data_IF_545753987757
#
_entry.id   IF_545753987757
#
_cell.length_a   1.000
_cell.length_b   1.000
_cell.length_c   1.000
_cell.angle_alpha   90.00
_cell.angle_beta   90.00
_cell.angle_gamma   90.00
#
_symmetry.space_group_name_H-M   'P 1'
#
loop_
_entity.id
_entity.type
_entity.pdbx_description
1 polymer ?
#
# COMPACT_ATOMS: atom_id res chain seq x y z
N UNK A 1 -24.34 1.24 13.87
CA UNK A 1 -23.20 0.51 14.82
C UNK A 1 -21.92 0.06 14.01
N UNK A 2 -21.87 -1.03 14.02
CA UNK A 2 -20.82 -1.72 13.65
C UNK A 2 -20.50 -1.68 12.09
N UNK A 3 -21.60 -0.94 11.26
CA UNK A 3 -21.35 -0.62 9.73
C UNK A 3 -20.92 1.30 9.94
N UNK A 4 -21.00 1.50 10.66
CA UNK A 4 -21.01 3.19 10.94
C UNK A 4 -19.18 3.21 11.94
N UNK A 5 -19.07 2.42 12.15
CA UNK A 5 -17.53 1.65 12.48
C UNK A 5 -17.00 1.49 10.85
N UNK A 6 -17.13 0.85 10.48
CA UNK A 6 -16.55 0.59 9.22
C UNK A 6 -16.62 1.26 8.64
N UNK A 7 -17.45 2.16 8.31
CA UNK A 7 -17.83 3.72 7.28
C UNK A 7 -17.18 4.77 7.39
N UNK A 8 -16.63 4.98 8.87
CA UNK A 8 -15.45 6.10 9.66
C UNK A 8 -13.83 5.37 9.06
N UNK A 9 -13.81 6.54 8.08
CA UNK A 9 -12.43 7.34 7.79
C UNK A 9 -11.56 6.56 9.09
N UNK A 10 -10.70 5.85 9.26
CA UNK A 10 -9.52 6.28 10.63
C UNK A 10 -9.00 7.38 10.70
N UNK A 11 -9.01 7.84 11.94
CA UNK A 11 -8.21 8.85 12.53
C UNK A 11 -8.00 9.14 13.26
N UNK A 12 -6.35 9.37 13.40
CA UNK A 12 -5.58 9.16 14.27
C UNK A 12 -4.26 9.51 13.87
N UNK A 13 -2.83 9.63 14.91
CA UNK A 13 -1.83 9.32 14.32
C UNK A 13 -1.16 8.47 13.48
N UNK A 14 -1.66 7.36 13.94
CA UNK A 14 -1.17 6.09 13.24
C UNK A 14 -2.27 5.50 11.95
N UNK A 15 -2.96 6.70 11.54
CA UNK A 15 -4.10 6.18 10.59
C UNK A 15 -3.23 5.69 9.09
N UNK A 16 -3.50 5.02 8.19
CA UNK A 16 -2.65 4.56 7.13
C UNK A 16 -3.82 4.85 5.78
N UNK A 17 -3.43 5.03 4.96
CA UNK A 17 -4.07 5.05 3.83
C UNK A 17 -3.35 3.72 2.87
N UNK A 18 -3.92 3.04 2.61
CA UNK A 18 -3.19 2.20 2.02
C UNK A 18 -3.73 2.18 0.19
N UNK A 19 -2.73 2.33 -1.01
CA UNK A 19 -3.31 2.25 -2.13
C UNK A 19 -3.39 0.70 -2.41
N UNK A 20 -4.15 -0.14 -3.31
CA UNK A 20 -3.34 -1.09 -4.47
C UNK A 20 -3.08 -0.64 -5.57
N UNK A 21 -1.74 -1.28 -5.96
CA UNK A 21 -1.34 -0.89 -7.63
C UNK A 21 -0.84 -2.93 -8.00
N UNK A 22 -2.10 -3.46 -8.50
CA UNK A 22 -1.85 -4.70 -8.90
C UNK A 22 -0.97 -4.59 -10.37
N UNK A 23 -0.95 -3.61 -10.99
CA UNK A 23 -0.30 -3.29 -12.69
C UNK A 23 1.55 -2.72 -11.96
N UNK A 24 2.52 -3.19 -12.82
CA UNK A 24 3.49 -3.01 -12.53
C UNK A 24 3.71 -1.89 -12.35
N UNK A 25 4.21 -1.48 -11.31
CA UNK A 25 4.95 -0.14 -10.21
C UNK A 25 6.09 0.73 -11.16
N UNK A 26 6.16 1.68 -11.82
CA UNK A 26 7.32 2.49 -12.02
C UNK A 26 7.74 3.68 -11.08
N UNK A 27 9.03 3.85 -10.78
CA UNK A 27 9.61 4.72 -10.24
C UNK A 27 10.71 5.75 -11.10
N UNK A 28 10.47 6.94 -10.74
CA UNK A 28 11.27 7.63 -11.86
C UNK A 28 10.92 6.71 -13.37
N UNK A 29 9.97 6.39 -14.18
CA UNK A 29 9.87 5.57 -14.69
C UNK A 29 10.75 4.25 -15.14
N UNK A 30 11.18 3.87 -13.89
CA UNK A 30 12.21 2.92 -13.62
C UNK A 30 11.01 1.50 -13.46
N UNK A 31 11.15 0.43 -14.24
CA UNK A 31 9.83 -0.78 -13.60
C UNK A 31 10.42 -1.25 -12.29
N UNK A 32 9.74 -1.33 -11.58
CA UNK A 32 10.13 -1.73 -9.70
C UNK A 32 10.01 -3.33 -10.34
N UNK A 33 10.95 -4.01 -9.50
CA UNK A 33 11.46 -5.55 -8.85
C UNK A 33 11.39 -5.90 -7.63
N UNK A 34 10.82 -6.69 -7.21
CA UNK A 34 10.78 -7.10 -5.63
C UNK A 34 12.16 -7.66 -5.41
N UNK A 35 12.77 -7.05 -4.28
CA UNK A 35 14.27 -7.48 -4.09
C UNK A 35 14.09 -9.23 -3.65
N UNK A 36 13.06 -9.26 -2.74
CA UNK A 36 13.03 -10.63 -2.36
C UNK A 36 12.08 -11.63 -3.33
N UNK A 37 11.55 -11.63 -4.01
CA UNK A 37 10.28 -12.54 -4.70
C UNK A 37 10.67 -12.18 -6.44
N UNK A 38 11.88 -11.21 -6.63
CA UNK A 38 11.68 -10.79 -8.08
C UNK A 38 9.93 -9.98 -8.76
N UNK A 39 8.93 -10.69 -8.18
CA UNK A 39 7.34 -9.83 -9.16
C UNK A 39 7.69 -8.33 -9.18
N UNK A 40 7.28 -8.26 -10.49
CA UNK A 40 7.08 -7.07 -11.15
C UNK A 40 5.77 -6.15 -10.66
N UNK A 41 5.07 -6.78 -9.66
CA UNK A 41 3.32 -6.75 -10.19
C UNK A 41 2.80 -7.02 -8.24
N UNK A 42 1.27 -6.37 -8.23
CA UNK A 42 1.18 -6.32 -6.92
C UNK A 42 1.74 -5.70 -5.67
N UNK A 43 1.95 -4.48 -6.04
CA UNK A 43 2.17 -3.42 -4.83
C UNK A 43 0.94 -2.66 -4.07
N UNK A 44 1.76 -2.59 -3.00
CA UNK A 44 1.03 -1.65 -1.68
C UNK A 44 1.93 -0.72 -1.49
N UNK A 45 1.14 0.51 -2.10
CA UNK A 45 1.76 1.67 -1.36
C UNK A 45 0.96 2.15 0.41
N UNK A 46 1.54 2.22 1.12
CA UNK A 46 1.08 3.10 2.42
C UNK A 46 1.44 4.37 3.12
N UNK A 47 0.58 5.63 2.72
CA UNK A 47 0.98 6.43 3.44
C UNK A 47 0.87 6.35 4.81
N UNK A 48 2.06 6.20 5.72
CA UNK A 48 1.71 6.53 6.91
C UNK A 48 2.41 8.07 7.46
N UNK A 49 1.62 9.20 8.05
CA UNK A 49 2.50 10.70 8.14
C UNK A 49 3.14 10.85 7.04
N UNK A 50 4.10 11.08 6.80
CA UNK A 50 4.96 12.30 5.68
C UNK A 50 5.95 10.99 5.11
N UNK A 51 5.59 9.67 5.06
CA UNK A 51 5.92 8.45 4.54
C UNK A 51 5.19 7.90 3.75
N UNK A 52 6.14 7.51 2.45
CA UNK A 52 5.06 6.61 1.34
C UNK A 52 6.08 5.24 1.86
N UNK A 53 5.19 4.16 1.78
CA UNK A 53 6.33 3.00 1.90
C UNK A 53 6.01 1.95 0.73
N UNK A 54 6.51 1.28 -0.09
CA UNK A 54 6.22 0.41 -1.22
C UNK A 54 6.36 -1.02 -0.87
N UNK A 55 5.14 -1.61 -0.57
CA UNK A 55 5.38 -3.64 -0.19
C UNK A 55 5.06 -4.40 -1.27
N UNK A 56 5.74 -5.48 -1.36
CA UNK A 56 5.11 -6.40 -2.24
C UNK A 56 4.35 -7.17 -1.39
N UNK A 57 3.46 -7.99 -2.21
CA UNK A 57 2.78 -9.05 -1.44
C UNK A 57 3.60 -10.18 -0.96
N UNK A 58 4.94 -10.25 -0.88
CA UNK A 58 5.47 -11.90 -0.04
C UNK A 58 6.35 -10.67 0.95
N UNK A 59 5.75 -9.61 1.69
CA UNK A 59 5.97 -8.85 3.02
C UNK A 59 7.22 -8.28 2.64
N UNK A 60 8.43 -8.50 1.52
CA UNK A 60 8.85 -7.31 1.30
C UNK A 60 8.66 -5.82 1.10
N UNK A 61 9.34 -5.16 1.79
CA UNK A 61 8.99 -3.63 1.86
C UNK A 61 10.73 -2.49 2.34
N UNK A 62 9.94 -0.92 1.54
CA UNK A 62 11.15 -0.48 1.72
C UNK A 62 10.24 1.28 1.95
N UNK A 63 10.81 2.28 2.37
CA UNK A 63 10.60 3.34 2.47
C UNK A 63 10.77 3.72 1.35
N UNK A 64 9.83 4.30 0.30
CA UNK A 64 9.64 5.41 -0.99
C UNK A 64 10.52 6.89 -0.37
N UNK A 65 11.45 7.62 -0.31
CA UNK A 65 11.67 8.78 -0.38
C UNK A 65 11.40 9.94 -1.54
N UNK A 66 10.64 9.53 -2.50
CA UNK A 66 10.47 9.88 -3.69
C UNK A 66 9.61 10.56 -4.10
N UNK A 67 8.54 9.45 -3.22
CA UNK A 67 6.91 9.51 -3.47
C UNK A 67 6.70 10.55 -1.97
N UNK A 68 6.57 11.76 -2.50
CA UNK A 68 5.87 12.72 -1.41
C UNK A 68 4.28 12.44 -0.92
N UNK A 69 3.86 12.72 0.26
CA UNK A 69 2.34 12.74 0.47
C UNK A 69 1.61 13.74 -0.71
N UNK A 70 1.88 14.56 -1.38
CA UNK A 70 1.73 14.97 -2.07
C UNK A 70 1.44 14.44 -3.54
N UNK A 71 2.05 13.65 -3.74
CA UNK A 71 2.23 13.00 -5.18
C UNK A 71 1.61 11.25 -4.68
N UNK A 72 1.45 11.25 -3.51
CA UNK A 72 0.37 10.05 -3.20
C UNK A 72 -0.89 10.53 -3.14
N UNK A 73 -1.31 11.69 -2.61
CA UNK A 73 -2.64 12.50 -2.41
C UNK A 73 -3.05 12.66 -3.97
N UNK A 74 -2.19 12.86 -5.13
CA UNK A 74 -2.74 13.12 -6.38
C UNK A 74 -2.69 11.45 -6.79
N UNK A 75 -1.84 10.34 -6.43
CA UNK A 75 -2.26 8.85 -6.99
C UNK A 75 -3.85 8.61 -6.14
N UNK A 76 -4.20 8.88 -5.13
CA UNK A 76 -5.26 7.96 -4.73
C UNK A 76 -6.82 8.82 -5.10
N UNK A 77 -6.84 9.57 -6.79
CA UNK A 77 -7.58 10.29 -7.26
C UNK A 77 -8.44 9.22 -7.79
N UNK A 78 -8.00 8.29 -7.68
CA UNK A 78 -8.65 6.86 -8.31
C UNK A 78 -9.20 5.85 -6.73
N UNK A 79 -10.54 4.98 -6.82
CA UNK A 79 -11.07 4.84 -5.71
C UNK A 79 -10.47 3.18 -5.25
N UNK A 80 -9.51 3.22 -5.44
CA UNK A 80 -8.67 1.61 -5.14
C UNK A 80 -8.00 2.00 -3.70
N UNK A 81 -7.97 2.83 -3.05
CA UNK A 81 -7.08 3.34 -1.79
C UNK A 81 -8.35 2.77 -0.81
N UNK A 82 -7.61 2.44 0.66
CA UNK A 82 -8.63 1.95 1.72
C UNK A 82 -7.82 2.96 3.14
N UNK A 83 -8.12 2.89 4.29
CA UNK A 83 -7.87 3.62 5.51
C UNK A 83 -7.97 2.91 6.09
N UNK A 84 -6.81 2.45 7.20
CA UNK A 84 -6.57 1.31 8.29
C UNK A 84 -5.98 2.18 9.45
N UNK A 85 -6.36 1.73 10.74
CA UNK A 85 -6.46 2.31 11.81
C UNK A 85 -4.44 2.30 12.06
N UNK A 86 -3.93 1.07 11.66
CA UNK A 86 -2.14 1.25 11.70
C UNK A 86 -1.67 0.42 10.64
N UNK A 87 -0.43 0.68 10.22
CA UNK A 87 0.36 -0.29 9.17
C UNK A 87 0.03 -1.88 8.85
N UNK A 88 0.18 -2.25 10.20
CA UNK A 88 0.06 -3.88 9.98
C UNK A 88 -1.25 -4.16 10.11
N UNK A 89 -2.55 -3.49 10.33
CA UNK A 89 -4.07 -3.92 10.02
C UNK A 89 -4.29 -3.62 8.56
N UNK A 90 -3.63 -2.25 8.12
CA UNK A 90 -3.70 -2.50 6.46
C UNK A 90 -3.17 -3.80 5.41
N UNK A 91 -2.06 -4.31 5.84
CA UNK A 91 -1.08 -5.39 5.53
C UNK A 91 -1.76 -6.32 5.92
N UNK A 92 -2.61 -6.90 6.69
CA UNK A 92 -3.25 -7.92 6.94
C UNK A 92 -4.52 -8.19 6.55
N UNK A 93 -5.34 -6.60 6.26
CA UNK A 93 -6.36 -6.63 5.80
C UNK A 93 -6.25 -6.88 4.19
N UNK A 94 -5.17 -6.19 3.04
CA UNK A 94 -4.92 -6.04 1.97
C UNK A 94 -4.32 -7.24 1.63
N UNK A 95 -4.06 -8.03 2.43
CA UNK A 95 -3.15 -9.45 1.77
C UNK A 95 -1.69 -9.24 1.56
N UNK A 96 -1.27 -7.96 2.17
CA UNK A 96 0.32 -7.82 1.84
C UNK A 96 1.20 -8.33 3.26
N UNK A 97 0.64 -8.70 4.57
CA UNK A 97 1.25 -9.93 5.33
C UNK A 97 2.66 -10.61 4.55
N UNK A 98 2.68 -11.07 3.47
CA UNK A 98 3.18 -12.02 3.31
C UNK A 98 2.16 -13.37 3.10
N UNK A 99 1.41 -13.63 3.50
CA UNK A 99 0.67 -14.72 3.42
C UNK A 99 0.21 -15.50 2.33
N UNK A 100 0.25 -14.16 1.32
CA UNK A 100 -0.37 -14.77 -0.24
C UNK A 100 0.92 -14.43 -1.06
N UNK A 101 2.29 -14.58 -0.64
CA UNK A 101 3.61 -14.70 -1.13
C UNK A 101 3.51 -15.62 -2.41
N UNK A 102 3.77 -15.23 -3.87
CA UNK A 102 3.37 -16.19 -4.93
C UNK A 102 1.82 -16.12 -5.06
N UNK A 103 1.31 -15.69 -5.28
CA UNK A 103 -0.17 -16.20 -5.26
C UNK A 103 -0.51 -14.36 -5.79
N UNK A 104 -0.25 -14.27 -7.40
CA UNK A 104 -0.25 -12.96 -8.04
C UNK A 104 -2.00 -13.00 -9.05
N UNK A 105 -2.97 -12.24 -9.08
CA UNK A 105 -3.78 -12.74 -9.66
C UNK A 105 -3.63 -11.66 -10.88
N UNK A 106 -3.89 -12.23 -12.34
CA UNK A 106 -4.41 -11.49 -13.58
C UNK A 106 -5.60 -10.78 -13.52
#
# INVERSE_FOLDING_TARGET
>A
LQLEYETQTPNGLEAVRGLLQPAELALRGMPVTCSACRARRDWLLLNHRRNVWVRCRCGNEWLEPEITRQDFDAMIANPTWTCHATTDAARVALGFDGTFAGIYLD
#
